data_IF_585041084922
#
_entry.id   IF_585041084922
#
_cell.length_a   1.000
_cell.length_b   1.000
_cell.length_c   1.000
_cell.angle_alpha   90.00
_cell.angle_beta   90.00
_cell.angle_gamma   90.00
#
_symmetry.space_group_name_H-M   'P 1'
#
loop_
_entity.id
_entity.type
_entity.pdbx_description
1 polymer ?
#
# COMPACT_ATOMS: atom_id res chain seq x y z
N UNK A 1 8.98 17.31 -19.43
CA UNK A 1 9.23 17.02 -18.18
C UNK A 1 9.88 18.68 -17.08
N UNK A 2 9.36 19.27 -16.17
CA UNK A 2 10.91 19.62 -15.63
C UNK A 2 11.79 19.23 -14.51
N UNK A 3 12.72 19.73 -14.40
CA UNK A 3 14.13 19.29 -13.17
C UNK A 3 12.83 18.88 -12.32
N UNK A 4 12.11 19.83 -11.46
CA UNK A 4 11.20 19.81 -10.41
C UNK A 4 10.72 18.60 -10.16
N UNK A 5 9.53 18.00 -11.53
CA UNK A 5 8.65 17.02 -11.32
C UNK A 5 9.58 15.92 -11.50
N UNK A 6 10.89 15.64 -12.07
CA UNK A 6 11.46 14.63 -12.17
C UNK A 6 12.26 14.34 -11.00
N UNK A 7 12.90 15.22 -10.55
CA UNK A 7 13.02 15.22 -8.88
C UNK A 7 11.88 14.46 -8.24
N UNK A 8 10.89 14.90 -7.81
CA UNK A 8 9.81 14.46 -7.20
C UNK A 8 9.38 12.86 -7.22
N UNK A 9 9.53 12.84 -8.91
CA UNK A 9 9.57 11.65 -9.32
C UNK A 9 9.95 10.37 -9.01
N UNK A 10 11.22 10.89 -9.16
CA UNK A 10 12.34 9.76 -8.06
C UNK A 10 12.17 9.54 -7.06
N UNK A 11 11.63 10.74 -6.15
CA UNK A 11 11.97 10.45 -4.57
C UNK A 11 10.28 9.69 -4.38
N UNK A 12 9.17 10.08 -4.68
CA UNK A 12 8.24 9.00 -4.84
C UNK A 12 8.23 7.66 -5.41
N UNK A 13 8.80 7.30 -6.52
CA UNK A 13 9.50 5.89 -6.51
C UNK A 13 10.30 5.16 -5.77
N UNK A 14 10.96 6.08 -4.66
CA UNK A 14 12.23 5.22 -3.89
C UNK A 14 11.23 5.20 -2.71
N UNK A 15 10.43 5.85 -2.29
CA UNK A 15 9.14 5.80 -1.34
C UNK A 15 8.16 4.73 -1.07
N UNK A 16 7.88 4.26 -2.98
CA UNK A 16 7.19 3.04 -3.12
C UNK A 16 8.05 2.22 -3.15
N UNK A 17 9.01 1.71 -3.63
CA UNK A 17 10.15 0.55 -3.36
C UNK A 17 10.14 0.26 -1.95
N UNK A 18 10.76 1.07 -1.20
CA UNK A 18 11.03 1.55 -0.08
C UNK A 18 9.75 1.07 1.26
N UNK A 19 8.32 1.15 0.80
CA UNK A 19 7.14 0.55 0.79
C UNK A 19 6.93 -1.41 0.91
N UNK A 20 6.87 -1.26 -0.25
CA UNK A 20 7.07 -2.55 -0.67
C UNK A 20 7.85 -3.45 0.07
N UNK A 21 9.00 -3.50 0.22
CA UNK A 21 10.42 -3.89 1.11
C UNK A 21 9.80 -3.66 2.49
N UNK A 22 8.89 -3.07 3.13
CA UNK A 22 8.85 -2.73 4.57
C UNK A 22 7.06 -3.79 4.73
N UNK A 23 6.17 -3.70 3.26
CA UNK A 23 5.25 -4.97 3.66
C UNK A 23 5.99 -6.29 3.34
N UNK A 24 7.04 -6.59 2.67
CA UNK A 24 7.84 -7.97 2.75
C UNK A 24 8.53 -8.10 3.80
N UNK A 25 8.94 -7.31 4.86
CA UNK A 25 9.68 -7.44 5.95
C UNK A 25 8.67 -7.63 6.99
N UNK A 26 7.71 -7.33 6.90
CA UNK A 26 6.71 -6.53 8.18
C UNK A 26 7.35 -5.81 9.03
N UNK A 27 8.09 -4.62 8.81
CA UNK A 27 8.01 -3.68 9.19
C UNK A 27 7.04 -2.38 9.49
N UNK A 28 6.04 -2.78 8.80
CA UNK A 28 4.84 -1.72 8.42
C UNK A 28 3.45 -3.30 8.75
N UNK A 29 2.49 -2.23 9.30
CA UNK A 29 1.58 -3.34 9.34
C UNK A 29 0.94 -3.44 7.86
N UNK A 30 -0.10 -4.71 7.48
CA UNK A 30 -0.02 -5.05 6.37
C UNK A 30 -0.87 -4.15 5.71
N UNK A 31 -2.20 -3.57 6.42
CA UNK A 31 -3.47 -2.97 6.05
C UNK A 31 -2.33 -1.78 5.50
N UNK A 32 -1.80 -1.00 6.39
CA UNK A 32 -1.16 0.31 6.27
C UNK A 32 -0.07 0.44 5.32
N UNK A 33 0.54 -0.29 5.19
CA UNK A 33 1.41 -0.75 3.87
C UNK A 33 0.60 -1.05 2.85
N UNK A 34 -0.07 -1.31 2.63
CA UNK A 34 -0.85 -1.51 1.54
C UNK A 34 -1.69 -0.25 0.89
N UNK A 35 -2.17 0.80 2.18
CA UNK A 35 -3.26 1.90 1.98
C UNK A 35 -1.94 3.17 1.78
N UNK A 36 -0.60 3.07 2.09
CA UNK A 36 0.10 3.73 2.04
C UNK A 36 0.73 3.52 0.49
N UNK A 37 1.03 2.54 0.12
CA UNK A 37 0.97 2.13 -1.20
C UNK A 37 -0.17 2.76 -2.16
N UNK A 38 -1.19 2.55 -2.17
CA UNK A 38 -1.77 3.27 -2.62
C UNK A 38 -1.48 5.00 -3.45
N UNK A 39 -1.48 5.44 -1.84
CA UNK A 39 -1.32 6.86 -1.75
C UNK A 39 0.11 7.29 -2.80
N UNK A 40 1.12 6.13 -2.50
CA UNK A 40 2.27 6.75 -3.96
C UNK A 40 2.02 6.35 -4.83
N UNK A 41 1.11 5.57 -4.97
CA UNK A 41 0.59 5.03 -7.12
C UNK A 41 0.01 6.28 -7.47
N UNK A 42 -1.47 6.61 -6.41
CA UNK A 42 -1.96 7.83 -7.14
C UNK A 42 -0.83 8.91 -7.49
N UNK A 43 0.15 9.61 -6.14
CA UNK A 43 1.00 10.58 -6.62
C UNK A 43 2.13 10.55 -7.88
N UNK A 44 2.35 9.44 -7.84
CA UNK A 44 3.29 9.20 -9.45
C UNK A 44 2.73 8.95 -10.49
N UNK A 45 1.35 8.59 -10.59
CA UNK A 45 0.41 8.75 -12.20
C UNK A 45 0.22 10.01 -12.12
N UNK A 46 -0.16 11.11 -10.69
CA UNK A 46 -0.32 12.48 -11.41
C UNK A 46 1.02 12.96 -12.07
N UNK A 47 2.30 12.35 -11.97
CA UNK A 47 3.54 13.10 -12.66
C UNK A 47 3.42 12.21 -14.16
N UNK A 48 4.04 10.64 -13.86
CA UNK A 48 4.18 10.08 -14.82
C UNK A 48 2.95 8.51 -14.54
N UNK A 49 2.21 8.08 -15.44
CA UNK A 49 1.86 7.04 -15.29
C UNK A 49 2.02 5.82 -15.25
N UNK A 50 2.39 4.97 -14.25
CA UNK A 50 3.09 3.99 -14.37
C UNK A 50 2.01 2.53 -14.61
N UNK A 51 2.33 2.05 -15.94
CA UNK A 51 1.42 1.56 -17.21
C UNK A 51 1.28 -0.27 -16.78
N UNK A 52 2.85 -0.19 -16.04
CA UNK A 52 3.50 -2.00 -16.21
C UNK A 52 3.04 -2.52 -14.82
N UNK A 53 2.46 -1.88 -14.22
CA UNK A 53 2.14 -2.47 -12.62
C UNK A 53 0.67 -3.05 -13.10
N UNK A 54 -0.28 -3.68 -12.40
CA UNK A 54 -1.55 -4.20 -11.95
C UNK A 54 -1.62 -3.77 -10.69
N UNK A 55 -2.65 -2.50 -10.36
CA UNK A 55 -3.00 -1.91 -8.89
C UNK A 55 -3.97 -2.38 -9.02
N UNK A 56 -5.27 -3.11 -9.64
CA UNK A 56 -5.88 -3.58 -9.08
C UNK A 56 -6.57 -4.38 -7.90
N UNK A 57 -5.51 -5.14 -7.53
CA UNK A 57 -5.61 -5.58 -6.28
C UNK A 57 -5.70 -5.07 -5.23
N UNK A 58 -4.92 -3.67 -5.03
CA UNK A 58 -4.56 -2.89 -3.53
C UNK A 58 -6.25 -2.08 -3.67
N UNK A 59 -6.65 -1.83 -4.61
CA UNK A 59 -7.85 -1.40 -4.62
C UNK A 59 -8.93 -2.04 -4.13
N UNK A 60 -8.97 -3.19 -4.82
CA UNK A 60 -9.58 -4.70 -4.14
C UNK A 60 -9.71 -4.58 -2.74
N UNK A 61 -8.61 -4.82 -2.56
CA UNK A 61 -8.51 -5.24 -0.81
C UNK A 61 -8.61 -3.58 0.19
N UNK A 62 -8.04 -2.59 -0.56
CA UNK A 62 -8.76 -1.51 0.70
C UNK A 62 -10.16 -1.33 0.51
N UNK A 63 -11.19 -1.71 -0.35
CA UNK A 63 -12.34 -1.26 -0.63
C UNK A 63 -13.13 -2.37 0.29
N UNK A 64 -12.03 -3.53 0.87
CA UNK A 64 -13.27 -4.52 2.23
C UNK A 64 -12.82 -4.17 2.97
N UNK A 65 -11.49 -3.36 3.59
CA UNK A 65 -11.52 -2.72 4.85
C UNK A 65 -11.71 -1.30 5.29
N UNK A 66 -12.45 -0.91 4.02
CA UNK A 66 -12.85 0.45 4.43
C UNK A 66 -13.31 0.90 5.20
N UNK A 67 -13.16 1.95 5.81
CA UNK A 67 -13.41 2.59 7.46
C UNK A 67 -13.41 1.62 8.40
N UNK A 68 -12.73 0.92 8.35
CA UNK A 68 -11.70 -0.14 9.33
C UNK A 68 -10.25 0.77 9.55
N UNK A 69 -10.21 1.00 11.35
CA UNK A 69 -9.03 1.81 11.76
C UNK A 69 -7.63 1.05 11.52
N UNK A 70 -6.61 1.05 10.95
CA UNK A 70 -5.57 0.42 10.31
C UNK A 70 -4.15 1.59 10.36
N UNK A 71 -4.44 2.75 11.25
CA UNK A 71 -2.94 3.00 11.79
C UNK A 71 -3.05 3.71 12.98
N UNK A 72 -2.57 4.92 13.72
CA UNK A 72 -3.04 5.84 14.60
C UNK A 72 -4.10 5.87 15.29
N UNK A 73 -5.27 5.98 14.96
CA UNK A 73 -7.14 6.35 15.03
C UNK A 73 -6.79 4.84 15.68
N UNK A 74 -6.54 4.20 15.47
CA UNK A 74 -6.53 2.43 16.84
C UNK A 74 -6.26 3.07 18.04
N UNK A 75 -5.85 3.89 18.52
CA UNK A 75 -5.28 4.28 20.09
C UNK A 75 -7.01 4.75 20.54
N UNK A 76 -8.04 5.59 19.54
CA UNK A 76 -9.00 5.84 20.16
C UNK A 76 -10.38 4.93 19.99
N UNK A 77 -10.17 4.03 19.64
CA UNK A 77 -11.25 3.04 19.91
C UNK A 77 -11.94 1.94 20.80
N UNK A 78 -12.45 2.12 20.94
CA UNK A 78 -12.95 0.91 22.05
C UNK A 78 -12.70 -0.45 21.89
N UNK A 79 -12.05 -0.90 22.63
CA UNK A 79 -11.45 -2.61 22.45
C UNK A 79 -11.84 -3.23 21.67
N UNK A 80 -13.37 -4.30 22.11
CA UNK A 80 -14.05 -4.89 21.29
C UNK A 80 -14.47 -4.22 20.29
N UNK A 81 -14.44 -3.32 19.63
CA UNK A 81 -15.03 -2.49 18.49
C UNK A 81 -13.61 -2.88 17.59
N UNK A 82 -12.14 -2.49 18.07
CA UNK A 82 -11.45 -3.02 17.36
C UNK A 82 -11.54 -4.22 17.11
N UNK A 83 -11.72 -5.43 17.76
CA UNK A 83 -11.43 -6.66 17.45
C UNK A 83 -12.64 -7.14 16.23
N UNK A 84 -13.73 -6.52 16.18
CA UNK A 84 -14.32 -6.77 15.21
C UNK A 84 -13.97 -6.31 13.77
N UNK A 85 -13.07 -5.12 13.89
CA UNK A 85 -12.60 -4.76 12.87
C UNK A 85 -11.35 -5.96 12.39
N UNK A 86 -10.59 -5.82 13.14
CA UNK A 86 -9.58 -6.60 13.13
C UNK A 86 -9.91 -8.08 12.16
N UNK A 87 -11.13 -8.46 12.50
CA UNK A 87 -11.64 -10.06 11.98
C UNK A 87 -11.98 -9.16 10.88
N UNK A 88 -12.43 -8.60 10.48
CA UNK A 88 -12.47 -8.57 8.95
C UNK A 88 -11.53 -8.15 7.90
N UNK A 89 -10.36 -7.49 8.37
CA UNK A 89 -8.91 -6.84 8.07
C UNK A 89 -8.22 -8.55 7.98
N UNK A 90 -8.98 -9.35 8.68
CA UNK A 90 -7.86 -10.29 9.07
C UNK A 90 -8.46 -11.79 7.74
N UNK A 91 -9.75 -11.21 7.72
CA UNK A 91 -10.50 -12.54 6.71
C UNK A 91 -9.42 -11.91 5.02
N UNK A 92 -10.26 -10.58 4.87
CA UNK A 92 -9.90 -9.91 3.65
C UNK A 92 -8.33 -9.83 3.34
N UNK A 93 -7.43 -9.58 4.29
CA UNK A 93 -5.53 -9.67 4.61
C UNK A 93 -5.64 -11.44 4.32
N UNK A 94 -6.08 -12.12 4.34
CA UNK A 94 -6.08 -13.84 4.24
C UNK A 94 -6.17 -14.32 2.52
N UNK A 95 -7.77 -13.36 2.22
CA UNK A 95 -8.10 -13.69 0.64
C UNK A 95 -7.04 -13.16 -0.32
N UNK A 96 -6.44 -11.74 0.10
CA UNK A 96 -5.84 -10.99 -0.84
C UNK A 96 -3.89 -10.92 -0.43
N UNK A 97 -3.18 -11.68 0.51
CA UNK A 97 -2.12 -11.21 0.42
C UNK A 97 -1.26 -12.04 -0.72
N UNK A 98 -1.58 -13.32 -1.00
CA UNK A 98 -0.48 -13.53 -1.81
C UNK A 98 -0.05 -12.56 -3.18
N UNK A 99 -1.47 -12.14 -3.65
CA UNK A 99 -1.40 -11.30 -4.82
C UNK A 99 -0.70 -9.70 -4.21
N UNK A 100 -0.91 -9.38 -3.70
CA UNK A 100 -0.38 -7.78 -3.03
C UNK A 100 1.25 -8.73 -2.78
N UNK A 101 1.53 -9.27 -2.47
CA UNK A 101 3.00 -10.12 -2.17
C UNK A 101 3.80 -9.61 -3.52
N UNK A 102 2.97 -10.70 -4.19
CA UNK A 102 3.64 -10.59 -5.25
C UNK A 102 3.38 -9.18 -6.31
N UNK A 103 2.86 -8.38 -5.56
CA UNK A 103 2.88 -6.68 -6.90
C UNK A 103 3.76 -6.07 -6.10
N UNK A 104 4.13 -6.38 -4.70
CA UNK A 104 5.30 -5.45 -3.71
C UNK A 104 6.71 -6.65 -4.82
N UNK A 105 6.86 -7.71 -4.97
CA UNK A 105 7.93 -7.94 -5.43
C UNK A 105 8.27 -7.25 -7.44
N UNK A 106 7.21 -7.38 -7.70
CA UNK A 106 7.01 -6.99 -9.10
C UNK A 106 7.48 -5.12 -9.27
N UNK A 107 6.94 -4.15 -8.24
CA UNK A 107 7.21 -3.04 -8.06
C UNK A 107 8.82 -2.97 -7.78
N UNK A 108 9.39 -3.73 -7.02
CA UNK A 108 10.60 -3.54 -6.63
C UNK A 108 11.29 -4.45 -7.30
N UNK A 109 11.23 -5.31 -8.52
CA UNK A 109 11.88 -5.79 -9.49
C UNK A 109 11.85 -4.74 -10.23
N UNK A 110 10.75 -3.86 -10.94
CA UNK A 110 10.75 -3.10 -12.13
C UNK A 110 11.29 -1.56 -11.27
N UNK A 111 11.46 -1.30 -10.44
CA UNK A 111 11.88 0.41 -10.00
C UNK A 111 13.09 -0.08 -9.00
N UNK A 112 13.51 -0.75 -8.94
CA UNK A 112 14.80 -0.98 -7.94
C UNK A 112 16.10 -0.46 -9.10
N UNK A 113 16.18 -0.04 -9.79
CA UNK A 113 17.18 0.40 -10.78
C UNK A 113 18.05 1.54 -10.69
#
# INVERSE_FOLDING_TARGET
MTPHLENKLKAEIRKLVSNAKAILTNQIGFPLGVSKMHTLIVYINQIEPITNINFSVVNEYLSKIDGCPIGSERLQWEKEALKKQDKIIDEATYYYKDRIVDTCFHIINLLNN
#
